data_IF_618694521328
#
_entry.id   IF_618694521328
#
_cell.length_a   1.000
_cell.length_b   1.000
_cell.length_c   1.000
_cell.angle_alpha   90.00
_cell.angle_beta   90.00
_cell.angle_gamma   90.00
#
_symmetry.space_group_name_H-M   'P 1'
#
loop_
_entity.id
_entity.type
_entity.pdbx_description
1 polymer ?
#
# COMPACT_ATOMS: atom_id res chain seq x y z
N UNK A 1 21.61 24.72 19.02
CA UNK A 1 22.45 26.26 18.47
C UNK A 1 23.88 26.12 19.81
N UNK A 2 25.08 26.35 19.14
CA UNK A 2 26.00 26.81 20.31
C UNK A 2 26.06 28.12 20.78
N UNK A 3 26.68 27.90 21.76
CA UNK A 3 26.89 29.51 22.79
C UNK A 3 28.48 29.52 23.05
N UNK A 4 28.77 30.50 22.55
CA UNK A 4 30.02 30.74 22.85
C UNK A 4 30.76 31.98 23.68
N UNK A 5 31.24 32.04 24.03
CA UNK A 5 31.70 33.17 25.20
C UNK A 5 33.41 33.43 24.99
N UNK A 6 33.89 35.16 24.98
CA UNK A 6 35.28 35.67 24.98
C UNK A 6 35.05 36.19 25.83
N UNK A 7 36.49 36.67 26.52
CA UNK A 7 36.49 38.04 26.84
C UNK A 7 37.00 39.20 26.38
N UNK A 8 36.68 40.32 26.96
CA UNK A 8 37.16 41.59 26.03
C UNK A 8 38.99 41.89 26.06
N UNK A 9 39.33 41.53 27.17
CA UNK A 9 40.74 41.42 27.29
C UNK A 9 41.24 40.68 26.41
N UNK A 10 41.07 39.26 26.33
CA UNK A 10 41.42 38.13 25.34
C UNK A 10 41.27 38.67 23.62
N UNK A 11 40.07 39.68 23.40
CA UNK A 11 39.95 39.81 22.24
C UNK A 11 40.69 41.13 21.78
N UNK A 12 40.82 42.21 22.97
CA UNK A 12 42.30 43.12 22.75
C UNK A 12 43.22 42.55 22.71
N UNK A 13 44.27 41.66 23.30
CA UNK A 13 45.13 41.14 23.13
C UNK A 13 45.53 40.19 21.68
N UNK A 14 44.50 39.18 21.58
CA UNK A 14 44.86 38.67 20.20
C UNK A 14 43.61 38.59 19.04
N UNK A 15 42.89 39.49 19.38
CA UNK A 15 41.57 39.80 18.04
C UNK A 15 40.86 38.71 17.98
N UNK A 16 39.82 39.21 17.44
CA UNK A 16 38.89 38.24 17.07
C UNK A 16 38.79 36.59 16.21
N UNK A 17 40.10 36.42 15.69
CA UNK A 17 40.34 35.91 14.70
C UNK A 17 41.22 34.65 15.48
N UNK A 18 41.90 35.18 17.12
CA UNK A 18 43.28 34.60 17.62
C UNK A 18 41.79 33.25 18.46
N UNK A 19 42.71 32.01 18.88
CA UNK A 19 41.48 30.95 19.36
C UNK A 19 41.40 31.15 20.87
N UNK A 20 40.88 32.52 20.83
CA UNK A 20 40.22 33.25 22.20
C UNK A 20 38.60 32.42 22.59
N UNK A 21 37.91 31.88 22.07
CA UNK A 21 36.65 31.47 21.97
C UNK A 21 36.38 30.09 22.73
N UNK A 22 35.25 30.48 23.62
CA UNK A 22 35.11 28.76 24.60
C UNK A 22 33.76 28.72 23.85
N UNK A 23 33.35 27.93 23.59
CA UNK A 23 31.85 26.98 23.15
C UNK A 23 31.64 26.58 24.67
N UNK A 24 30.22 26.99 25.41
CA UNK A 24 29.80 26.03 26.72
C UNK A 24 29.35 24.72 26.44
N UNK A 25 30.01 24.13 27.72
CA UNK A 25 29.88 22.78 27.46
C UNK A 25 31.24 22.03 26.99
N UNK A 26 32.50 22.75 26.80
CA UNK A 26 33.84 22.54 26.50
C UNK A 26 34.37 23.51 27.09
N UNK A 27 36.11 22.88 27.65
CA UNK A 27 36.83 23.42 28.50
C UNK A 27 37.98 24.43 27.75
N UNK A 28 37.79 24.18 26.52
CA UNK A 28 39.33 24.58 25.10
C UNK A 28 38.72 26.02 24.52
N UNK A 29 39.69 26.86 24.55
CA UNK A 29 40.00 27.74 23.89
C UNK A 29 40.18 27.55 22.18
N UNK A 30 39.36 28.03 21.49
CA UNK A 30 38.90 27.45 20.01
C UNK A 30 39.13 29.16 18.91
N UNK A 31 39.15 29.08 17.32
CA UNK A 31 39.01 29.77 16.79
C UNK A 31 37.24 30.14 16.98
N UNK A 32 36.61 31.21 16.00
CA UNK A 32 35.18 31.71 16.21
C UNK A 32 34.77 30.73 15.39
N UNK A 33 35.17 30.12 14.04
CA UNK A 33 34.73 29.32 13.08
C UNK A 33 34.32 27.85 13.87
N UNK A 34 35.58 27.31 15.02
CA UNK A 34 35.21 26.43 15.19
C UNK A 34 34.42 25.98 16.25
N UNK A 35 34.51 27.32 17.24
CA UNK A 35 33.28 27.38 18.59
C UNK A 35 32.33 27.57 17.72
N UNK A 36 31.67 27.67 17.07
CA UNK A 36 30.41 27.91 16.24
C UNK A 36 30.12 26.53 15.57
N UNK A 37 31.18 25.88 15.08
CA UNK A 37 31.00 24.52 14.60
C UNK A 37 30.41 23.65 15.53
N UNK A 38 29.16 22.82 15.20
CA UNK A 38 28.24 21.75 16.09
C UNK A 38 28.26 20.76 15.26
N UNK A 39 28.66 19.67 15.00
CA UNK A 39 28.76 18.84 14.64
C UNK A 39 28.31 17.71 15.53
N UNK A 40 28.57 17.35 17.00
CA UNK A 40 27.66 17.22 18.04
C UNK A 40 25.70 17.09 17.61
N UNK A 41 25.44 18.15 17.27
CA UNK A 41 24.17 18.79 17.04
C UNK A 41 23.69 18.31 15.97
N UNK A 42 24.50 18.24 14.99
CA UNK A 42 24.07 17.81 13.72
C UNK A 42 23.81 16.28 13.65
N UNK A 43 24.78 15.54 14.54
CA UNK A 43 24.68 14.39 14.64
C UNK A 43 23.37 13.94 15.46
N UNK A 44 23.02 14.74 16.44
CA UNK A 44 21.38 14.54 17.77
C UNK A 44 20.62 14.64 16.66
N UNK A 45 20.65 15.40 16.14
CA UNK A 45 19.22 15.99 14.74
C UNK A 45 18.92 15.05 13.66
N UNK A 46 20.39 14.05 13.14
CA UNK A 46 19.75 13.64 12.41
C UNK A 46 19.48 11.77 13.43
N UNK A 47 20.24 11.60 14.35
CA UNK A 47 19.21 10.61 15.06
C UNK A 47 18.16 10.60 15.29
N UNK A 48 17.59 11.76 15.61
CA UNK A 48 15.96 11.87 15.86
C UNK A 48 15.49 12.16 14.91
N UNK A 49 15.75 12.39 13.79
CA UNK A 49 14.79 12.26 12.94
C UNK A 49 14.79 10.83 11.74
N UNK A 50 16.05 10.36 12.32
CA UNK A 50 15.74 8.30 12.02
C UNK A 50 14.84 7.85 13.01
N UNK A 51 15.27 7.92 14.19
CA UNK A 51 13.88 7.73 15.53
C UNK A 51 12.55 7.76 15.10
N UNK A 52 12.23 9.38 14.41
CA UNK A 52 10.70 9.80 14.04
C UNK A 52 10.54 9.30 12.84
N UNK A 53 11.41 8.77 11.75
CA UNK A 53 10.86 7.97 10.83
C UNK A 53 10.73 6.81 10.71
N UNK A 54 11.19 5.87 11.83
CA UNK A 54 11.29 4.25 12.27
C UNK A 54 9.77 4.05 12.82
N UNK A 55 9.32 5.23 13.95
CA UNK A 55 8.23 4.99 14.51
C UNK A 55 7.14 6.03 13.45
N UNK A 56 7.33 6.56 12.55
CA UNK A 56 6.61 7.10 11.50
C UNK A 56 6.00 5.84 10.30
N UNK A 57 6.94 4.96 10.16
CA UNK A 57 7.26 3.84 9.20
C UNK A 57 5.97 3.08 10.08
N UNK A 58 6.40 2.80 11.22
CA UNK A 58 5.88 1.79 12.55
C UNK A 58 4.16 2.08 12.65
N UNK A 59 3.72 3.25 12.40
CA UNK A 59 2.57 4.05 12.69
C UNK A 59 1.52 3.59 11.36
N UNK A 60 2.49 3.67 10.05
CA UNK A 60 1.81 3.24 8.66
C UNK A 60 1.97 1.91 8.68
N UNK A 61 2.27 1.47 8.98
CA UNK A 61 2.23 -0.63 9.34
C UNK A 61 1.09 -0.83 9.73
N UNK A 62 0.98 -0.34 11.31
CA UNK A 62 -0.17 -0.51 11.94
C UNK A 62 -1.12 0.05 11.51
N UNK A 63 -1.34 1.44 11.08
CA UNK A 63 -2.68 1.72 10.50
C UNK A 63 -3.07 1.08 9.28
N UNK A 64 -1.99 1.00 8.63
CA UNK A 64 -2.64 -0.14 6.89
C UNK A 64 -3.25 -1.27 7.89
N UNK A 65 -2.49 -2.43 8.68
CA UNK A 65 -3.13 -3.41 9.64
C UNK A 65 -4.83 -3.29 9.53
N UNK A 66 -4.74 -2.27 10.64
CA UNK A 66 -5.68 -1.86 11.12
C UNK A 66 -7.20 -1.30 9.86
N UNK A 67 -6.83 -1.13 8.93
CA UNK A 67 -7.80 -1.08 7.52
C UNK A 67 -7.86 -2.71 6.81
N UNK A 68 -7.27 -3.50 7.57
CA UNK A 68 -7.22 -4.76 6.67
C UNK A 68 -8.43 -5.43 6.40
N UNK A 69 -9.29 -5.11 5.23
CA UNK A 69 -10.33 -6.18 5.48
C UNK A 69 -10.75 -6.96 6.02
N UNK A 70 -11.66 -7.64 6.47
CA UNK A 70 -12.61 -9.01 6.86
C UNK A 70 -13.13 -9.29 5.49
N UNK A 71 -13.29 -11.01 5.55
CA UNK A 71 -14.11 -11.19 4.57
C UNK A 71 -15.58 -11.88 5.25
N UNK A 72 -16.61 -11.13 4.40
CA UNK A 72 -17.57 -11.34 4.90
C UNK A 72 -18.51 -12.67 4.92
N UNK A 73 -17.96 -13.91 4.25
CA UNK A 73 -18.22 -15.15 4.44
C UNK A 73 -17.78 -15.77 5.48
N UNK A 74 -16.12 -15.84 5.71
CA UNK A 74 -15.02 -16.72 6.49
C UNK A 74 -14.65 -15.84 7.92
N UNK A 75 -14.53 -14.59 7.66
CA UNK A 75 -14.51 -14.00 8.95
C UNK A 75 -12.98 -13.96 8.73
N UNK A 76 -12.16 -14.16 8.19
CA UNK A 76 -10.72 -13.99 8.14
C UNK A 76 -10.25 -13.02 7.37
N UNK A 77 -9.48 -12.13 8.05
CA UNK A 77 -8.93 -10.74 7.47
C UNK A 77 -8.18 -11.40 5.83
N UNK A 78 -8.21 -10.64 5.26
CA UNK A 78 -7.26 -10.50 3.51
C UNK A 78 -6.01 -10.94 3.93
N UNK A 79 -5.70 -11.64 2.99
CA UNK A 79 -4.25 -11.82 2.81
C UNK A 79 -3.54 -10.40 2.56
N UNK A 80 -2.38 -10.19 2.06
CA UNK A 80 -1.65 -9.36 1.77
C UNK A 80 -2.00 -9.27 0.51
N UNK A 81 -1.95 -10.15 -0.38
CA UNK A 81 -2.16 -10.28 -1.86
C UNK A 81 -2.99 -9.71 -2.54
N UNK A 82 -4.46 -10.65 -1.25
CA UNK A 82 -5.79 -9.83 -1.70
C UNK A 82 -6.16 -8.56 -1.49
N UNK A 83 -5.42 -8.36 -0.39
CA UNK A 83 -5.47 -6.65 0.11
C UNK A 83 -5.16 -5.51 -1.06
N UNK A 84 -4.13 -5.93 -1.10
CA UNK A 84 -3.29 -5.63 -2.28
C UNK A 84 -4.27 -5.11 -3.77
N UNK A 85 -4.50 -6.06 -4.49
CA UNK A 85 -6.02 -6.97 -5.22
C UNK A 85 -6.82 -5.84 -5.20
N UNK A 86 -7.89 -6.21 -4.29
CA UNK A 86 -8.81 -5.05 -4.07
C UNK A 86 -8.68 -3.40 -3.96
N UNK A 87 -6.99 -3.22 -3.16
CA UNK A 87 -7.52 -2.01 -2.80
C UNK A 87 -6.11 -1.31 -4.01
N UNK A 88 -5.53 -1.98 -4.42
CA UNK A 88 -4.74 -0.60 -5.35
C UNK A 88 -5.75 -0.82 -6.60
N UNK A 89 -4.92 1.13 -6.83
CA UNK A 89 -5.44 1.85 -8.32
C UNK A 89 -5.33 0.99 -9.59
N UNK A 90 -6.87 0.36 -9.94
CA UNK A 90 -6.94 -0.48 -11.08
C UNK A 90 -7.17 -1.81 -10.73
N UNK A 91 -6.79 -2.50 -9.34
CA UNK A 91 -6.78 -4.00 -8.97
C UNK A 91 -8.38 -4.12 -8.66
N UNK A 92 -9.01 -3.13 -8.51
CA UNK A 92 -10.30 -3.44 -8.42
C UNK A 92 -11.07 -3.96 -8.79
N UNK A 93 -10.80 -3.55 -10.43
CA UNK A 93 -11.54 -3.72 -11.14
C UNK A 93 -11.36 -5.37 -12.28
N UNK A 94 -9.90 -5.58 -11.64
CA UNK A 94 -9.71 -7.62 -11.91
C UNK A 94 -10.17 -8.44 -10.75
N UNK A 95 -10.58 -7.69 -9.88
CA UNK A 95 -10.52 -8.75 -8.35
C UNK A 95 -11.93 -9.35 -8.07
N UNK A 96 -13.00 -8.73 -8.96
CA UNK A 96 -14.00 -9.56 -8.48
C UNK A 96 -15.08 -8.97 -7.24
N UNK A 97 -15.27 -9.81 -6.62
CA UNK A 97 -15.61 -9.63 -5.32
C UNK A 97 -14.81 -8.95 -4.15
N UNK A 98 -14.93 -7.76 -3.83
CA UNK A 98 -13.78 -7.12 -3.19
C UNK A 98 -14.40 -7.31 -1.66
N UNK A 99 -15.22 -8.45 -1.26
CA UNK A 99 -15.95 -8.39 -0.01
C UNK A 99 -15.31 -9.48 0.36
N UNK A 100 -14.64 -10.49 -0.46
CA UNK A 100 -14.35 -11.81 0.06
C UNK A 100 -13.34 -12.14 -0.08
N UNK A 101 -12.38 -12.92 0.77
CA UNK A 101 -11.14 -13.81 0.54
C UNK A 101 -10.98 -14.36 -0.53
N UNK A 102 -9.53 -14.63 -1.08
CA UNK A 102 -9.21 -15.09 -2.14
C UNK A 102 -9.58 -16.39 -2.80
N UNK A 103 -9.51 -17.12 -1.40
CA UNK A 103 -10.10 -18.74 -1.60
C UNK A 103 -11.88 -18.38 -1.91
N UNK A 104 -12.64 -17.76 -0.70
CA UNK A 104 -13.59 -17.75 -0.77
C UNK A 104 -14.32 -17.35 -2.35
N UNK A 105 -13.86 -16.54 -3.01
CA UNK A 105 -13.56 -15.75 -4.17
C UNK A 105 -13.48 -16.91 -5.24
N UNK A 106 -12.56 -17.87 -5.43
CA UNK A 106 -12.17 -18.73 -6.19
C UNK A 106 -12.84 -19.89 -5.60
N UNK A 107 -13.99 -19.87 -4.89
CA UNK A 107 -14.90 -21.01 -4.54
C UNK A 107 -15.95 -20.52 -5.30
N UNK A 108 -16.31 -19.38 -5.48
CA UNK A 108 -17.51 -18.44 -5.90
C UNK A 108 -17.21 -18.93 -7.52
N UNK A 109 -15.84 -18.42 -7.83
CA UNK A 109 -15.65 -18.39 -9.68
C UNK A 109 -15.89 -20.51 -10.03
N UNK A 110 -15.21 -21.47 -9.03
CA UNK A 110 -15.63 -22.75 -9.59
C UNK A 110 -17.24 -23.00 -9.51
N UNK A 111 -18.02 -22.37 -8.67
CA UNK A 111 -19.24 -23.06 -8.70
C UNK A 111 -19.89 -22.44 -10.21
N UNK A 112 -20.09 -21.19 -10.60
CA UNK A 112 -20.29 -20.61 -11.99
C UNK A 112 -19.86 -21.54 -13.01
N UNK A 113 -18.55 -21.74 -12.96
CA UNK A 113 -18.17 -22.55 -13.99
C UNK A 113 -18.28 -23.88 -14.11
N UNK A 114 -18.78 -24.43 -12.79
CA UNK A 114 -19.32 -25.98 -12.57
C UNK A 114 -20.87 -26.26 -12.87
N UNK A 115 -21.38 -24.80 -13.36
CA UNK A 115 -23.14 -24.54 -13.57
C UNK A 115 -23.01 -24.16 -14.98
N UNK A 116 -22.12 -23.32 -15.44
CA UNK A 116 -22.11 -23.01 -17.38
C UNK A 116 -21.68 -24.07 -17.78
N UNK A 117 -20.68 -25.15 -17.17
CA UNK A 117 -20.22 -26.83 -17.54
C UNK A 117 -21.79 -27.89 -17.53
N UNK A 118 -22.40 -27.47 -16.57
CA UNK A 118 -23.66 -28.09 -16.48
C UNK A 118 -24.82 -27.64 -17.43
N UNK A 119 -24.97 -26.49 -17.63
CA UNK A 119 -26.10 -26.07 -18.37
C UNK A 119 -25.30 -26.37 -19.97
N UNK A 120 -23.84 -25.86 -20.30
CA UNK A 120 -23.81 -26.52 -21.90
C UNK A 120 -23.92 -28.40 -22.30
N UNK A 121 -23.92 -28.83 -21.18
CA UNK A 121 -24.31 -30.33 -21.52
C UNK A 121 -25.62 -30.31 -22.45
N UNK A 122 -25.32 -31.15 -23.53
CA UNK A 122 -26.93 -30.93 -24.61
C UNK A 122 -27.62 -31.90 -23.63
N UNK A 123 -28.91 -31.80 -23.85
CA UNK A 123 -30.26 -32.81 -23.37
C UNK A 123 -30.23 -34.12 -24.59
N UNK A 124 -29.96 -34.92 -24.27
CA UNK A 124 -30.26 -35.95 -25.15
C UNK A 124 -31.14 -35.54 -25.88
N UNK A 125 -30.82 -35.42 -26.82
CA UNK A 125 -31.94 -35.34 -28.24
C UNK A 125 -32.38 -36.93 -27.91
N UNK A 126 -33.58 -36.59 -27.59
CA UNK A 126 -34.63 -38.01 -27.67
C UNK A 126 -34.96 -38.35 -29.28
N UNK A 127 -34.65 -39.44 -29.90
CA UNK A 127 -34.33 -39.55 -31.51
C UNK A 127 -36.01 -40.06 -31.55
N UNK A 128 -36.80 -38.64 -31.64
CA UNK A 128 -38.32 -39.19 -32.89
C UNK A 128 -38.01 -39.67 -34.18
N UNK A 129 -37.89 -40.68 -34.66
CA UNK A 129 -38.14 -41.39 -35.59
C UNK A 129 -39.79 -41.42 -36.11
N UNK A 130 -40.20 -41.17 -37.14
CA UNK A 130 -41.24 -41.41 -37.93
C UNK A 130 -42.33 -40.48 -37.53
N UNK A 131 -43.29 -40.33 -38.51
CA UNK A 131 -43.91 -40.49 -39.65
C UNK A 131 -44.42 -39.82 -40.48
N UNK A 132 -43.85 -39.88 -41.85
CA UNK A 132 -44.32 -39.72 -43.36
C UNK A 132 -45.75 -39.32 -43.33
N UNK A 133 -46.21 -38.48 -43.93
CA UNK A 133 -47.82 -38.60 -44.31
C UNK A 133 -47.99 -37.49 -45.71
N UNK A 134 -48.23 -38.19 -47.00
CA UNK A 134 -48.50 -37.10 -47.66
C UNK A 134 -49.83 -36.57 -48.49
N UNK A 135 -49.74 -35.50 -48.34
CA UNK A 135 -50.30 -34.64 -49.55
C UNK A 135 -51.82 -33.78 -49.48
N UNK A 136 -51.57 -33.32 -50.49
CA UNK A 136 -52.83 -32.36 -50.48
C UNK A 136 -53.30 -31.13 -49.77
N UNK A 137 -53.52 -30.04 -50.28
CA UNK A 137 -54.02 -29.56 -52.13
C UNK A 137 -53.82 -27.95 -52.24
N UNK A 138 -53.82 -27.99 -53.21
CA UNK A 138 -54.01 -26.66 -53.93
C UNK A 138 -54.99 -26.07 -53.58
N UNK A 139 -55.11 -24.59 -53.23
CA UNK A 139 -56.51 -23.29 -53.46
C UNK A 139 -55.79 -22.48 -53.89
N UNK A 140 -56.13 -21.72 -54.45
CA UNK A 140 -56.26 -20.22 -55.19
C UNK A 140 -56.49 -19.34 -54.44
N UNK A 141 -56.71 -18.08 -54.45
CA UNK A 141 -57.31 -16.86 -54.52
C UNK A 141 -56.23 -15.86 -55.27
N UNK A 142 -57.29 -15.34 -55.88
CA UNK A 142 -56.48 -14.40 -56.97
C UNK A 142 -57.81 -13.25 -56.92
N UNK A 143 -57.64 -12.08 -57.01
CA UNK A 143 -58.46 -10.90 -57.74
C UNK A 143 -59.59 -10.63 -56.82
#
# INVERSE_FOLDING_TARGET
MPVVVTTLEQLQEHGADGPVWRRLGRKSEQTLTAALDNPDGDALYRDQMARADERAAQRRVAEREAQRPVCSRCGQKFTEDRWEETTARGGAWTAGDLTVCGTCHADDVAREQAARLQAAVPLPLEDDRELARPGRGFFRRRG
#
